data_IF_197734476934
#
_entry.id   IF_197734476934
#
_cell.length_a   1.000
_cell.length_b   1.000
_cell.length_c   1.000
_cell.angle_alpha   90.00
_cell.angle_beta   90.00
_cell.angle_gamma   90.00
#
_symmetry.space_group_name_H-M   'P 1'
#
loop_
_entity.id
_entity.type
_entity.pdbx_description
1 polymer ?
#
# COMPACT_ATOMS: atom_id res chain seq x y z
N UNK A 1 11.75 -40.59 -14.39
CA UNK A 1 10.47 -39.77 -15.07
C UNK A 1 9.08 -38.99 -14.10
N UNK A 2 9.40 -39.52 -12.90
CA UNK A 2 8.15 -38.72 -12.04
C UNK A 2 8.57 -37.65 -11.39
N UNK A 3 9.73 -36.86 -11.38
CA UNK A 3 10.09 -36.07 -11.00
C UNK A 3 9.63 -35.08 -11.41
N UNK A 4 10.06 -34.69 -13.21
CA UNK A 4 9.90 -34.14 -13.94
C UNK A 4 8.47 -33.26 -13.81
N UNK A 5 7.02 -34.42 -13.95
CA UNK A 5 5.94 -34.06 -14.06
C UNK A 5 5.57 -33.17 -13.20
N UNK A 6 5.79 -33.61 -12.07
CA UNK A 6 5.88 -32.82 -10.55
C UNK A 6 5.96 -31.02 -10.36
N UNK A 7 7.79 -31.66 -10.66
CA UNK A 7 8.07 -30.04 -10.71
C UNK A 7 7.48 -28.88 -12.02
N UNK A 8 6.69 -29.25 -12.99
CA UNK A 8 6.15 -29.01 -14.33
C UNK A 8 4.66 -28.26 -13.60
N UNK A 9 4.20 -29.12 -12.82
CA UNK A 9 2.96 -29.33 -12.53
C UNK A 9 2.83 -28.13 -11.62
N UNK A 10 3.75 -27.42 -10.72
CA UNK A 10 3.97 -26.39 -9.76
C UNK A 10 4.31 -25.92 -10.12
N UNK A 11 5.46 -25.70 -11.11
CA UNK A 11 4.99 -24.12 -12.26
C UNK A 11 4.14 -23.52 -12.73
N UNK A 12 3.04 -24.56 -13.31
CA UNK A 12 2.14 -23.80 -13.67
C UNK A 12 1.14 -23.06 -12.58
N UNK A 13 1.24 -23.83 -11.60
CA UNK A 13 0.48 -23.78 -10.77
C UNK A 13 0.82 -21.74 -10.31
N UNK A 14 2.37 -22.01 -10.01
CA UNK A 14 3.00 -20.82 -9.76
C UNK A 14 2.54 -19.88 -10.81
N UNK A 15 2.47 -19.85 -12.17
CA UNK A 15 2.60 -19.08 -13.02
C UNK A 15 1.12 -18.47 -13.02
N UNK A 16 -0.23 -19.31 -12.77
CA UNK A 16 -1.70 -19.20 -13.03
C UNK A 16 -1.99 -18.39 -11.41
N UNK A 17 -0.94 -18.18 -10.54
CA UNK A 17 -1.15 -17.68 -9.29
C UNK A 17 -1.18 -16.17 -9.48
N UNK A 18 0.44 -16.08 -10.37
CA UNK A 18 0.54 -14.50 -10.99
C UNK A 18 0.42 -14.26 -11.95
N UNK A 19 -1.20 -14.52 -12.30
CA UNK A 19 -2.01 -14.24 -14.00
C UNK A 19 -1.51 -14.57 -14.78
N UNK A 20 -0.87 -15.16 -15.13
CA UNK A 20 -0.62 -15.85 -16.57
C UNK A 20 -1.39 -17.11 -16.58
N UNK A 21 -2.39 -16.81 -18.05
CA UNK A 21 -3.39 -17.79 -17.94
C UNK A 21 -2.24 -18.93 -19.26
N UNK A 22 -2.06 -19.88 -18.63
CA UNK A 22 -1.39 -21.24 -19.59
C UNK A 22 -2.57 -21.99 -19.74
N UNK A 23 -2.88 -21.54 -20.86
CA UNK A 23 -4.11 -23.03 -21.73
C UNK A 23 -3.33 -24.38 -21.74
N UNK A 24 -4.22 -24.99 -21.80
CA UNK A 24 -4.01 -26.46 -21.52
C UNK A 24 -2.92 -26.97 -22.19
N UNK A 25 -1.54 -27.37 -21.49
CA UNK A 25 -0.19 -27.52 -21.81
C UNK A 25 -0.15 -29.13 -22.07
N UNK A 26 -0.47 -29.63 -22.67
CA UNK A 26 0.45 -31.19 -22.84
C UNK A 26 1.62 -31.10 -22.47
N UNK A 27 2.16 -31.76 -21.10
CA UNK A 27 3.03 -31.87 -20.90
C UNK A 27 4.18 -32.90 -21.48
N UNK A 28 3.82 -33.79 -22.47
CA UNK A 28 4.27 -34.41 -23.37
C UNK A 28 5.03 -33.96 -24.37
N UNK A 29 4.28 -32.21 -24.72
CA UNK A 29 5.18 -31.76 -25.97
C UNK A 29 6.76 -31.00 -26.04
N UNK A 30 7.58 -31.44 -26.52
CA UNK A 30 8.58 -31.19 -26.63
C UNK A 30 9.63 -29.66 -26.64
N UNK A 31 8.58 -29.38 -27.83
CA UNK A 31 8.58 -27.85 -27.69
C UNK A 31 8.53 -27.10 -26.36
N UNK A 32 7.99 -27.44 -25.17
CA UNK A 32 7.71 -26.64 -24.38
C UNK A 32 8.67 -27.31 -23.26
N UNK A 33 9.43 -28.43 -23.25
CA UNK A 33 10.01 -28.80 -22.09
C UNK A 33 11.32 -27.80 -22.90
N UNK A 34 11.99 -27.71 -23.93
CA UNK A 34 13.19 -26.70 -24.39
C UNK A 34 12.56 -25.51 -23.98
N UNK A 35 10.80 -24.89 -24.08
CA UNK A 35 11.14 -23.30 -23.55
C UNK A 35 11.20 -23.57 -22.49
N UNK A 36 10.86 -24.81 -21.24
CA UNK A 36 10.48 -24.15 -19.87
C UNK A 36 12.08 -24.69 -19.56
N UNK A 37 12.79 -25.68 -20.00
CA UNK A 37 14.74 -25.38 -20.43
C UNK A 37 15.44 -24.39 -20.24
N UNK A 38 14.73 -23.12 -21.15
CA UNK A 38 15.51 -22.00 -21.00
C UNK A 38 14.84 -21.20 -20.13
N UNK A 39 13.79 -21.22 -19.33
CA UNK A 39 13.47 -20.09 -19.05
C UNK A 39 13.84 -20.70 -17.80
N UNK A 40 14.30 -21.60 -17.47
CA UNK A 40 14.61 -22.29 -16.41
C UNK A 40 16.58 -21.78 -16.18
N UNK A 41 17.07 -21.41 -17.27
CA UNK A 41 18.30 -21.50 -17.43
C UNK A 41 18.26 -20.03 -16.86
N UNK A 42 17.32 -19.23 -17.10
CA UNK A 42 17.69 -17.64 -17.64
C UNK A 42 16.75 -17.45 -15.97
N UNK A 43 16.25 -17.77 -15.56
CA UNK A 43 15.18 -17.91 -14.31
C UNK A 43 16.60 -17.48 -12.71
N UNK A 44 17.56 -18.57 -13.15
CA UNK A 44 18.92 -18.84 -12.10
C UNK A 44 19.65 -17.77 -11.97
N UNK A 45 19.79 -16.79 -12.56
CA UNK A 45 20.18 -15.62 -12.09
C UNK A 45 19.37 -14.60 -11.53
N UNK A 46 18.41 -14.86 -10.55
CA UNK A 46 17.88 -14.01 -9.64
C UNK A 46 17.90 -14.33 -7.94
N UNK A 47 18.65 -13.88 -7.72
CA UNK A 47 18.84 -13.84 -6.08
C UNK A 47 18.19 -14.48 -4.98
N UNK A 48 16.82 -14.52 -5.56
CA UNK A 48 15.90 -14.43 -4.80
C UNK A 48 15.22 -16.30 -4.69
N UNK A 49 15.45 -17.15 -5.83
CA UNK A 49 15.60 -18.20 -6.09
C UNK A 49 16.97 -19.41 -5.68
N UNK A 50 17.74 -18.85 -4.93
CA UNK A 50 18.84 -19.50 -4.25
C UNK A 50 18.37 -20.60 -3.62
N UNK A 51 17.35 -21.23 -3.04
CA UNK A 51 16.44 -22.34 -2.68
C UNK A 51 16.12 -23.87 -3.04
N UNK A 52 16.46 -23.72 -4.54
CA UNK A 52 16.47 -24.53 -5.50
C UNK A 52 17.76 -24.98 -6.31
N UNK A 53 18.39 -25.51 -5.57
CA UNK A 53 19.56 -26.34 -6.16
C UNK A 53 20.94 -25.41 -6.63
N UNK A 54 22.28 -25.39 -6.57
CA UNK A 54 23.14 -24.63 -7.05
C UNK A 54 23.04 -24.94 -8.52
N UNK A 55 23.06 -23.97 -9.58
CA UNK A 55 23.55 -24.26 -10.98
C UNK A 55 23.74 -23.06 -11.02
N UNK A 56 24.81 -23.13 -11.63
CA UNK A 56 25.72 -21.59 -12.18
C UNK A 56 25.32 -21.38 -13.70
N UNK A 57 24.75 -20.15 -13.40
CA UNK A 57 24.05 -19.52 -15.32
C UNK A 57 25.13 -18.02 -15.25
N UNK A 58 25.50 -17.95 -16.77
CA UNK A 58 26.04 -16.66 -16.98
C UNK A 58 25.44 -15.34 -16.53
N UNK A 59 25.88 -14.30 -16.09
CA UNK A 59 25.07 -13.18 -15.59
C UNK A 59 24.81 -12.49 -16.74
N UNK A 60 23.22 -12.25 -17.03
CA UNK A 60 22.32 -11.73 -18.25
C UNK A 60 21.77 -10.29 -17.45
N UNK A 61 22.19 -9.35 -18.32
CA UNK A 61 21.83 -7.89 -18.28
C UNK A 61 20.20 -7.90 -18.03
N UNK A 62 19.97 -7.09 -16.88
CA UNK A 62 18.75 -6.69 -16.80
C UNK A 62 17.84 -6.33 -17.70
N UNK A 63 18.49 -5.10 -18.50
CA UNK A 63 17.77 -4.43 -19.81
C UNK A 63 17.04 -5.25 -21.07
N UNK A 64 18.41 -6.53 -21.24
CA UNK A 64 18.09 -7.08 -22.31
C UNK A 64 17.32 -8.46 -22.09
N UNK A 65 16.93 -8.84 -20.66
CA UNK A 65 15.70 -9.65 -20.02
C UNK A 65 14.19 -8.40 -20.25
N UNK A 66 14.39 -7.18 -20.18
CA UNK A 66 12.50 -6.84 -20.38
C UNK A 66 12.70 -7.08 -21.89
N UNK A 67 14.38 -6.69 -22.99
CA UNK A 67 13.30 -6.88 -24.18
C UNK A 67 13.30 -8.09 -25.13
N UNK A 68 13.62 -9.12 -24.12
CA UNK A 68 13.21 -10.71 -24.82
C UNK A 68 11.28 -10.74 -24.58
N UNK A 69 10.78 -10.12 -23.31
CA UNK A 69 9.72 -10.94 -23.13
C UNK A 69 8.89 -10.07 -23.28
N UNK A 70 8.70 -8.64 -23.75
CA UNK A 70 7.92 -8.00 -24.56
C UNK A 70 7.90 -7.93 -26.06
N UNK A 71 9.18 -8.57 -27.14
CA UNK A 71 8.68 -8.33 -27.99
C UNK A 71 7.77 -9.20 -28.66
N UNK A 72 6.68 -9.64 -28.21
CA UNK A 72 5.28 -10.05 -28.51
C UNK A 72 4.19 -9.54 -28.69
N UNK A 73 4.10 -8.69 -27.69
CA UNK A 73 2.55 -8.26 -27.27
C UNK A 73 2.61 -6.55 -27.86
N UNK A 74 1.79 -6.12 -28.89
CA UNK A 74 2.43 -4.75 -29.49
C UNK A 74 1.74 -3.40 -28.81
N UNK A 75 2.19 -3.81 -27.58
CA UNK A 75 2.12 -2.87 -26.86
C UNK A 75 3.33 -2.31 -25.91
N UNK A 76 3.81 -1.02 -26.50
CA UNK A 76 5.37 -0.50 -25.84
C UNK A 76 4.88 0.23 -24.24
N UNK A 77 4.39 -0.34 -23.60
CA UNK A 77 4.77 0.16 -22.21
C UNK A 77 6.24 0.52 -22.06
N UNK A 78 6.63 1.97 -21.86
CA UNK A 78 7.87 2.18 -21.83
C UNK A 78 8.33 2.18 -20.69
N UNK A 79 9.36 0.92 -19.90
CA UNK A 79 9.84 1.15 -18.37
C UNK A 79 10.56 2.73 -18.51
N UNK A 80 10.21 2.53 -16.91
CA UNK A 80 10.83 3.74 -16.09
C UNK A 80 11.85 4.44 -16.89
N UNK A 81 12.06 5.52 -17.25
CA UNK A 81 13.33 6.55 -17.30
C UNK A 81 13.10 7.42 -16.23
N UNK A 82 13.89 7.69 -15.52
CA UNK A 82 13.87 8.50 -14.67
C UNK A 82 14.07 10.22 -15.59
N UNK A 83 13.28 10.49 -15.67
CA UNK A 83 12.64 12.13 -16.23
C UNK A 83 11.01 12.20 -15.55
N UNK A 84 11.19 13.63 -15.15
CA UNK A 84 9.67 13.56 -14.54
C UNK A 84 8.76 13.12 -15.76
N UNK A 85 8.03 12.40 -15.66
CA UNK A 85 6.95 12.57 -16.91
C UNK A 85 5.60 12.93 -16.42
N UNK A 86 5.60 14.07 -17.09
CA UNK A 86 4.19 15.30 -16.64
C UNK A 86 2.96 14.90 -16.85
N UNK A 87 2.98 13.54 -18.07
CA UNK A 87 1.94 12.67 -18.13
C UNK A 87 1.29 11.63 -17.08
N UNK A 88 -0.24 12.50 -17.01
CA UNK A 88 -0.95 11.35 -16.68
C UNK A 88 -0.95 10.15 -17.57
N UNK A 89 -0.63 9.09 -16.34
CA UNK A 89 -1.40 7.74 -17.09
C UNK A 89 -2.56 6.73 -16.65
N UNK A 90 -3.50 6.67 -17.46
CA UNK A 90 -4.83 6.23 -16.66
C UNK A 90 -4.76 4.55 -17.94
N UNK A 91 -4.86 3.97 -17.15
CA UNK A 91 -5.51 2.33 -17.81
C UNK A 91 -6.57 2.28 -19.05
N UNK A 92 -6.48 1.80 -20.02
CA UNK A 92 -7.68 1.77 -21.12
C UNK A 92 -8.87 0.93 -19.85
N UNK A 93 -8.61 0.19 -19.06
CA UNK A 93 -9.57 -0.30 -18.58
C UNK A 93 -9.74 0.22 -16.49
N UNK A 94 -9.49 1.21 -16.87
CA UNK A 94 -9.66 1.98 -15.06
C UNK A 94 -11.02 3.04 -15.65
N UNK A 95 -11.61 2.99 -14.50
CA UNK A 95 -12.89 4.28 -14.49
C UNK A 95 -13.02 5.23 -13.74
N UNK A 96 -12.46 6.30 -14.70
CA UNK A 96 -12.30 7.26 -14.28
C UNK A 96 -12.97 9.15 -14.34
N UNK A 97 -13.91 9.44 -13.27
CA UNK A 97 -14.89 10.17 -13.32
C UNK A 97 -14.30 11.45 -14.82
N UNK A 98 -14.78 12.13 -15.74
CA UNK A 98 -14.59 13.00 -15.86
C UNK A 98 -14.70 14.03 -14.90
N UNK A 99 -15.14 14.21 -14.20
CA UNK A 99 -15.48 15.38 -12.27
C UNK A 99 -14.33 15.51 -11.49
N UNK A 100 -13.46 14.41 -11.60
CA UNK A 100 -12.42 14.16 -10.81
C UNK A 100 -11.05 14.59 -11.58
N UNK A 101 -10.47 15.35 -10.86
CA UNK A 101 -9.09 16.12 -10.93
C UNK A 101 -7.56 14.80 -10.75
N UNK A 102 -7.12 15.02 -11.71
CA UNK A 102 -6.05 14.21 -11.68
C UNK A 102 -4.61 14.99 -12.25
N UNK A 103 -3.75 14.97 -10.71
CA UNK A 103 -2.54 15.89 -11.43
C UNK A 103 -1.61 15.44 -12.17
N UNK A 104 -0.48 16.03 -12.64
CA UNK A 104 0.68 15.41 -13.42
C UNK A 104 1.52 14.38 -13.17
N UNK A 105 1.90 13.32 -13.97
CA UNK A 105 2.53 12.32 -13.27
C UNK A 105 2.03 11.42 -12.83
N UNK A 106 0.31 11.14 -12.55
CA UNK A 106 0.12 10.53 -12.07
C UNK A 106 -0.29 9.28 -12.82
N UNK A 107 -0.06 7.86 -12.00
CA UNK A 107 -0.62 6.31 -13.10
C UNK A 107 -1.42 5.71 -12.20
N UNK A 108 -2.52 5.38 -13.36
CA UNK A 108 -4.10 5.02 -12.19
C UNK A 108 -3.81 3.40 -13.58
N UNK A 109 -3.87 2.35 -12.73
CA UNK A 109 -4.15 0.63 -13.15
C UNK A 109 -4.93 0.04 -13.48
N UNK A 110 -4.98 -0.97 -14.25
CA UNK A 110 -5.95 -1.94 -14.61
C UNK A 110 -7.14 -1.55 -13.57
N UNK A 111 -8.68 -1.32 -14.46
CA UNK A 111 -9.68 -1.67 -12.62
C UNK A 111 -10.01 -0.51 -11.69
N UNK A 112 -9.06 -0.04 -12.05
CA UNK A 112 -9.10 1.44 -10.76
C UNK A 112 -9.86 2.18 -11.02
N UNK A 113 -11.16 2.54 -9.88
CA UNK A 113 -12.03 3.43 -9.92
C UNK A 113 -11.88 4.61 -9.19
N UNK A 114 -12.24 6.01 -9.63
CA UNK A 114 -12.01 7.35 -9.55
C UNK A 114 -13.15 7.74 -9.57
N UNK A 115 -13.87 8.03 -8.74
CA UNK A 115 -15.37 8.72 -8.52
C UNK A 115 -15.43 10.41 -8.83
N UNK A 116 -16.07 11.04 -8.92
CA UNK A 116 -16.96 12.18 -9.28
C UNK A 116 -16.34 13.28 -8.40
N UNK A 117 -15.45 14.53 -8.51
CA UNK A 117 -15.00 15.08 -7.51
C UNK A 117 -13.72 14.78 -6.89
N UNK A 118 -13.42 13.46 -6.66
CA UNK A 118 -12.33 13.50 -6.16
C UNK A 118 -10.74 13.83 -7.27
N UNK A 119 -9.83 14.42 -6.11
CA UNK A 119 -9.10 15.19 -6.31
C UNK A 119 -7.67 14.35 -5.65
N UNK A 120 -6.50 14.21 -6.81
CA UNK A 120 -5.43 13.65 -6.98
C UNK A 120 -4.26 14.38 -7.18
N UNK A 121 -3.35 14.58 -6.39
CA UNK A 121 -2.04 15.37 -6.48
C UNK A 121 -0.86 14.85 -7.78
N UNK A 122 -0.18 15.48 -7.72
CA UNK A 122 0.77 15.13 -8.47
C UNK A 122 1.63 13.87 -8.23
N UNK A 123 2.01 12.65 -9.23
CA UNK A 123 3.21 11.63 -8.99
C UNK A 123 2.84 10.96 -8.09
N UNK A 124 1.08 10.48 -8.20
CA UNK A 124 0.64 9.50 -7.10
C UNK A 124 0.66 7.89 -8.60
N UNK A 125 0.33 7.14 -7.76
CA UNK A 125 0.28 5.77 -8.21
C UNK A 125 -0.82 4.78 -7.78
N UNK A 126 -2.22 4.33 -8.46
CA UNK A 126 -3.10 3.79 -8.09
C UNK A 126 -3.20 2.48 -8.65
N UNK A 127 -2.96 1.39 -7.75
CA UNK A 127 -2.41 0.06 -8.05
C UNK A 127 -4.04 -0.43 -9.15
N UNK A 128 -4.06 -1.83 -9.40
CA UNK A 128 -4.72 -2.10 -9.89
C UNK A 128 -6.29 -2.70 -8.67
N UNK A 129 -7.54 -2.08 -9.61
CA UNK A 129 -8.73 -2.48 -8.46
C UNK A 129 -8.97 -1.54 -7.67
N UNK A 130 -8.21 -0.17 -7.39
CA UNK A 130 -8.16 0.70 -6.83
C UNK A 130 -9.43 1.26 -6.07
N UNK A 131 -10.65 1.37 -4.95
CA UNK A 131 -11.62 2.04 -5.61
C UNK A 131 -11.31 3.76 -4.49
N UNK A 132 -11.52 4.25 -5.18
CA UNK A 132 -11.26 6.21 -4.62
C UNK A 132 -12.85 6.51 -5.04
N UNK A 133 -13.30 6.83 -3.82
CA UNK A 133 -15.14 7.35 -3.82
C UNK A 133 -14.95 8.77 -3.83
N UNK A 134 -16.14 9.87 -4.41
CA UNK A 134 -16.38 10.55 -4.27
C UNK A 134 -15.79 12.08 -3.45
N UNK A 135 -15.57 12.72 -3.98
CA UNK A 135 -14.79 13.97 -3.21
C UNK A 135 -13.79 13.56 -2.25
N UNK A 136 -12.84 12.24 -2.66
CA UNK A 136 -11.62 12.40 -1.73
C UNK A 136 -10.37 12.86 -2.22
N UNK A 137 -9.97 13.42 -1.01
CA UNK A 137 -8.70 14.10 -1.34
C UNK A 137 -7.18 13.59 -1.25
N UNK A 138 -6.46 13.42 -2.03
CA UNK A 138 -4.96 13.24 -2.06
C UNK A 138 -3.87 13.60 -2.64
N UNK A 139 -2.94 14.46 -1.78
CA UNK A 139 -2.05 14.61 -2.10
C UNK A 139 -0.90 14.46 -3.00
N UNK A 140 0.52 14.84 -2.75
CA UNK A 140 1.12 14.68 -4.04
C UNK A 140 2.07 13.51 -3.61
N UNK A 141 2.83 12.57 -4.69
CA UNK A 141 3.28 11.39 -4.15
C UNK A 141 2.77 10.14 -3.93
N UNK A 142 1.07 10.07 -3.48
CA UNK A 142 0.59 9.03 -2.83
C UNK A 142 1.05 7.54 -3.31
N UNK A 143 0.80 6.64 -2.54
CA UNK A 143 0.97 5.10 -3.29
C UNK A 143 -0.13 4.38 -2.65
N UNK A 144 -1.13 4.06 -3.44
CA UNK A 144 -2.28 3.29 -3.01
C UNK A 144 -2.15 2.02 -3.80
N UNK A 145 -1.82 1.25 -3.06
CA UNK A 145 -1.57 -0.56 -3.50
C UNK A 145 -3.17 -1.32 -4.48
N UNK A 146 -3.06 -2.36 -5.02
CA UNK A 146 -4.01 -3.09 -5.61
C UNK A 146 -5.29 -3.22 -4.54
N UNK A 147 -6.34 -3.56 -4.67
CA UNK A 147 -7.53 -3.42 -4.29
C UNK A 147 -7.73 -2.68 -3.07
N UNK A 148 -6.72 -1.65 -2.42
CA UNK A 148 -7.07 -0.48 -1.89
C UNK A 148 -8.80 -0.12 -1.83
N UNK A 149 -9.53 0.11 -0.49
CA UNK A 149 -10.85 1.17 -0.93
C UNK A 149 -10.71 2.28 -0.03
N UNK A 150 -10.82 3.41 -0.53
CA UNK A 150 -10.80 4.77 0.22
C UNK A 150 -12.00 5.73 0.05
N UNK A 151 -12.73 5.58 0.98
CA UNK A 151 -14.05 6.01 0.93
C UNK A 151 -14.41 7.82 1.51
N UNK A 152 -15.17 8.36 0.83
CA UNK A 152 -15.81 9.44 1.33
C UNK A 152 -15.60 10.07 2.15
N UNK A 153 -14.92 11.38 2.25
CA UNK A 153 -14.82 12.10 4.01
C UNK A 153 -13.55 11.94 4.12
N UNK A 154 -12.67 11.05 3.45
CA UNK A 154 -10.95 10.72 3.53
C UNK A 154 -10.11 11.81 2.81
N UNK A 155 -9.10 12.12 3.87
CA UNK A 155 -8.22 13.03 3.35
C UNK A 155 -6.61 12.43 3.71
N UNK A 156 -5.90 12.26 2.11
CA UNK A 156 -4.43 11.82 2.33
C UNK A 156 -3.62 13.27 1.97
N UNK A 157 -2.66 12.96 2.79
CA UNK A 157 -1.74 14.44 3.18
C UNK A 157 -0.45 13.82 1.80
N UNK A 158 0.66 14.17 1.26
CA UNK A 158 1.73 14.03 0.63
C UNK A 158 2.26 13.00 1.01
N UNK A 159 2.59 11.93 0.08
CA UNK A 159 3.70 10.79 0.40
C UNK A 159 3.06 9.98 1.02
N UNK A 160 2.00 9.72 1.51
CA UNK A 160 0.92 8.53 1.87
C UNK A 160 0.80 7.03 1.41
N UNK A 161 1.07 6.05 1.82
CA UNK A 161 1.48 5.14 1.45
C UNK A 161 0.16 4.07 2.10
N UNK A 162 -0.67 3.65 1.27
CA UNK A 162 -1.61 2.80 1.30
C UNK A 162 -1.69 1.10 1.11
N UNK A 163 -1.30 0.55 1.80
CA UNK A 163 -1.01 -0.97 1.16
C UNK A 163 -1.96 -1.92 0.68
N UNK A 164 -1.75 -3.20 0.05
CA UNK A 164 -2.99 -4.02 -1.08
C UNK A 164 -3.74 -4.17 0.03
N UNK A 165 -5.28 -4.23 -0.40
CA UNK A 165 -6.44 -4.57 0.50
C UNK A 165 -6.44 -3.69 1.66
N UNK A 166 -6.24 -2.37 1.79
CA UNK A 166 -5.96 -1.82 2.81
C UNK A 166 -7.57 -1.25 2.92
N UNK A 167 -8.65 -0.73 3.53
CA UNK A 167 -9.55 -0.30 3.84
C UNK A 167 -9.72 0.85 4.46
N UNK A 168 -10.31 2.02 3.97
CA UNK A 168 -10.52 3.17 4.43
C UNK A 168 -11.86 3.82 5.01
N UNK A 169 -12.43 3.35 6.03
CA UNK A 169 -14.05 3.19 6.12
C UNK A 169 -14.28 4.74 6.57
N UNK A 170 -15.87 5.25 6.50
CA UNK A 170 -16.23 6.55 6.53
C UNK A 170 -17.68 6.19 7.48
N UNK A 171 -18.21 5.11 7.75
CA UNK A 171 -19.53 5.24 8.33
C UNK A 171 -19.37 4.48 9.75
N UNK A 172 -19.48 4.92 10.76
CA UNK A 172 -19.62 4.58 12.07
C UNK A 172 -20.52 3.23 12.47
N UNK A 173 -21.90 3.58 12.09
CA UNK A 173 -22.60 2.72 12.24
C UNK A 173 -23.83 2.74 11.07
N UNK A 174 -22.91 1.61 10.26
CA UNK A 174 -23.74 1.46 9.19
C UNK A 174 -24.73 0.25 9.48
N UNK A 175 -26.06 0.59 8.89
CA UNK A 175 -27.19 -0.16 8.72
C UNK A 175 -27.59 0.02 7.23
N UNK A 176 -28.51 -1.23 6.60
CA UNK A 176 -29.04 -0.76 5.93
C UNK A 176 -30.12 0.22 5.36
N UNK A 177 -30.99 -0.38 6.80
CA UNK A 177 -32.34 0.14 6.85
C UNK A 177 -32.85 1.09 8.38
N UNK A 178 -33.38 1.66 8.32
CA UNK A 178 -33.70 2.50 9.26
C UNK A 178 -34.58 1.64 10.66
N UNK A 179 -34.62 1.87 11.68
CA UNK A 179 -35.08 1.32 12.66
C UNK A 179 -36.99 1.06 12.58
N UNK A 180 -37.44 1.82 11.68
CA UNK A 180 -38.91 1.51 11.16
C UNK A 180 -38.86 0.48 9.55
N UNK A 181 -37.66 0.32 9.14
CA UNK A 181 -37.71 -0.96 8.61
C UNK A 181 -37.70 -0.05 6.56
N UNK A 182 -37.46 1.03 6.72
CA UNK A 182 -37.42 1.71 5.44
C UNK A 182 -35.52 1.15 4.86
N UNK A 183 -35.48 1.53 4.02
CA UNK A 183 -34.32 1.86 3.02
C UNK A 183 -33.44 2.80 3.60
N UNK A 184 -32.45 3.14 3.86
CA UNK A 184 -31.62 4.10 4.22
C UNK A 184 -30.60 4.40 2.81
N UNK A 185 -31.06 6.04 2.39
CA UNK A 185 -31.09 6.57 1.73
C UNK A 185 -29.31 7.86 2.17
N UNK A 186 -29.22 8.62 1.20
CA UNK A 186 -27.92 9.45 1.79
C UNK A 186 -27.87 10.85 2.76
N UNK A 187 -29.24 10.65 3.27
CA UNK A 187 -29.29 11.81 4.47
C UNK A 187 -29.08 11.28 5.94
N UNK A 188 -29.29 9.99 5.63
CA UNK A 188 -29.39 8.70 6.77
C UNK A 188 -27.92 8.60 7.41
N UNK A 189 -27.04 8.47 7.02
CA UNK A 189 -26.08 8.28 7.63
C UNK A 189 -25.08 9.34 7.91
N UNK A 190 -24.12 9.58 8.87
CA UNK A 190 -22.98 10.34 9.25
C UNK A 190 -21.23 9.75 9.05
N UNK A 191 -21.09 10.87 8.09
CA UNK A 191 -19.87 10.40 7.43
C UNK A 191 -18.48 10.80 8.74
N UNK A 192 -18.05 9.92 8.74
CA UNK A 192 -16.54 10.04 10.15
C UNK A 192 -15.28 10.23 9.35
N UNK A 193 -15.41 11.46 9.45
CA UNK A 193 -13.74 11.77 7.96
C UNK A 193 -12.72 10.97 8.99
N UNK A 194 -11.85 10.62 7.80
CA UNK A 194 -10.08 10.02 8.07
C UNK A 194 -9.32 10.88 7.84
N UNK A 195 -8.36 11.14 8.29
CA UNK A 195 -7.05 11.55 8.02
C UNK A 195 -5.75 10.78 8.06
N UNK A 196 -5.22 10.84 7.17
CA UNK A 196 -4.13 10.02 6.67
C UNK A 196 -2.51 10.92 6.72
N UNK A 197 -1.65 11.72 7.47
CA UNK A 197 -1.19 12.98 7.57
C UNK A 197 0.16 12.36 6.75
N UNK A 198 1.24 13.37 6.15
CA UNK A 198 2.02 13.29 5.55
C UNK A 198 3.45 12.26 5.71
N UNK A 199 3.33 11.52 5.00
CA UNK A 199 4.36 9.81 4.95
C UNK A 199 3.67 9.44 6.11
N UNK A 200 2.41 9.12 6.40
CA UNK A 200 1.71 8.03 7.19
C UNK A 200 1.72 6.35 6.13
N UNK A 201 1.83 5.44 6.85
CA UNK A 201 1.60 3.98 5.90
C UNK A 201 0.96 3.30 6.54
N UNK A 202 -0.13 2.68 5.70
CA UNK A 202 -1.01 1.90 6.55
C UNK A 202 -0.71 0.13 5.47
N UNK A 203 -0.47 -0.75 6.36
CA UNK A 203 -0.09 -2.22 6.32
C UNK A 203 -1.26 -2.54 5.20
N UNK A 204 -0.74 -3.76 4.69
CA UNK A 204 -1.82 -4.84 4.11
C UNK A 204 -3.14 -5.25 4.66
N UNK A 205 -4.28 -4.76 4.10
CA UNK A 205 -5.63 -5.51 4.89
C UNK A 205 -5.45 -5.04 5.82
N UNK A 206 -5.17 -4.06 6.47
CA UNK A 206 -5.62 -2.93 7.35
C UNK A 206 -6.59 -1.99 7.13
N UNK A 207 -7.56 -1.71 8.52
CA UNK A 207 -8.96 -1.14 8.25
C UNK A 207 -8.52 -0.42 9.22
N UNK A 208 -8.93 1.27 8.53
CA UNK A 208 -9.22 2.18 9.61
C UNK A 208 -10.68 2.31 9.72
N UNK A 209 -10.62 2.81 11.11
CA UNK A 209 -12.63 3.48 11.16
C UNK A 209 -12.33 4.80 10.92
N UNK A 210 -14.21 5.11 11.13
CA UNK A 210 -14.15 6.24 10.53
C UNK A 210 -13.80 7.55 12.16
N UNK A 211 -13.55 8.67 11.34
CA UNK A 211 -12.96 9.69 12.60
C UNK A 211 -11.89 9.82 13.41
N UNK A 212 -10.69 8.89 12.33
CA UNK A 212 -9.40 8.58 13.13
C UNK A 212 -8.27 9.88 12.29
N UNK A 213 -7.74 9.47 12.61
CA UNK A 213 -6.02 10.38 12.28
C UNK A 213 -5.22 9.64 12.56
N UNK A 214 -4.29 9.36 11.44
CA UNK A 214 -3.30 8.65 11.53
C UNK A 214 -2.13 9.98 11.31
N UNK A 215 -1.03 9.83 12.04
CA UNK A 215 -0.31 10.58 12.26
C UNK A 215 0.88 10.69 11.39
N UNK A 216 1.67 11.75 11.34
CA UNK A 216 2.52 11.70 10.74
C UNK A 216 4.02 10.95 10.45
N UNK A 217 4.21 9.77 9.00
CA UNK A 217 5.07 8.49 9.48
C UNK A 217 4.55 7.55 10.47
N UNK A 218 4.03 7.82 10.53
CA UNK A 218 3.23 6.97 11.72
C UNK A 218 2.70 5.67 10.59
N UNK A 219 3.42 4.25 11.21
CA UNK A 219 3.28 3.03 10.40
C UNK A 219 1.96 1.98 11.09
N UNK A 220 1.59 1.95 10.42
CA UNK A 220 0.03 0.45 10.63
C UNK A 220 0.40 -0.66 10.25
N UNK A 221 0.52 -1.65 11.16
CA UNK A 221 0.70 -2.86 10.33
C UNK A 221 0.03 -3.60 9.97
N UNK A 222 0.23 -4.68 8.64
CA UNK A 222 -0.55 -5.18 8.56
C UNK A 222 -2.00 -5.99 8.97
N UNK A 223 -2.85 -6.26 8.67
CA UNK A 223 -4.52 -6.67 9.25
C UNK A 223 -4.47 -5.57 10.63
N UNK A 224 -3.78 -5.16 11.03
CA UNK A 224 -4.28 -3.91 11.99
C UNK A 224 -5.69 -3.40 11.60
N UNK A 225 -6.36 -3.08 13.05
CA UNK A 225 -7.68 -2.55 12.75
C UNK A 225 -7.83 -1.51 14.28
N UNK A 226 -7.60 -0.24 13.43
CA UNK A 226 -7.32 1.21 13.94
C UNK A 226 -8.92 2.05 14.08
N UNK A 227 -8.90 1.77 15.32
CA UNK A 227 -10.04 2.11 16.19
C UNK A 227 -10.07 3.32 17.05
N UNK A 228 -8.82 4.16 16.76
CA UNK A 228 -8.43 5.58 17.41
C UNK A 228 -7.65 6.63 16.86
N UNK A 229 -7.33 7.47 17.05
CA UNK A 229 -5.93 8.74 16.11
C UNK A 229 -4.92 7.47 16.68
N UNK A 230 -3.81 7.69 15.63
CA UNK A 230 -2.73 6.75 15.69
C UNK A 230 -1.32 8.51 15.69
N UNK A 231 -0.34 8.21 17.04
CA UNK A 231 0.51 9.56 16.98
C UNK A 231 1.29 9.86 15.74
N UNK A 232 2.19 11.08 15.37
CA UNK A 232 2.97 10.98 14.86
C UNK A 232 3.76 9.86 15.04
N UNK A 233 4.99 9.01 13.98
CA UNK A 233 5.86 8.36 14.25
C UNK A 233 5.25 7.17 14.80
N UNK A 234 4.18 6.67 15.11
CA UNK A 234 4.02 6.04 16.28
C UNK A 234 4.21 4.24 14.96
N UNK A 235 4.48 2.90 15.54
CA UNK A 235 3.99 2.15 15.17
C UNK A 235 2.46 1.51 15.81
N UNK A 236 1.78 1.23 15.13
CA UNK A 236 0.48 0.30 15.53
C UNK A 236 0.32 -0.99 15.07
N UNK A 237 0.02 -1.98 15.90
CA UNK A 237 -0.58 -3.51 15.03
C UNK A 237 -1.75 -3.88 15.93
N UNK A 238 -2.56 -4.63 15.54
CA UNK A 238 -3.10 -5.35 16.27
C UNK A 238 -4.28 -4.96 15.26
N UNK A 239 -5.84 -5.80 16.30
CA UNK A 239 -7.01 -5.53 16.64
C UNK A 239 -8.06 -5.62 17.70
N UNK A 240 -8.40 -4.33 18.50
CA UNK A 240 -8.26 -3.30 18.01
C UNK A 240 -6.51 -3.11 17.52
N UNK A 241 -5.83 -1.89 16.90
CA UNK A 241 -4.66 -1.66 16.68
C UNK A 241 -3.97 -1.04 18.11
N UNK A 242 -2.33 -1.16 18.83
CA UNK A 242 -2.39 -0.69 19.97
C UNK A 242 -1.07 -0.56 19.38
N UNK A 243 0.17 0.69 19.78
CA UNK A 243 1.18 1.59 19.92
C UNK A 243 2.21 0.46 20.52
N UNK A 244 3.24 -0.09 19.74
CA UNK A 244 3.96 -1.13 20.27
C UNK A 244 5.69 -0.78 19.72
N UNK A 245 5.89 0.86 19.65
CA UNK A 245 6.95 1.48 19.02
C UNK A 245 6.52 2.55 18.60
N UNK A 246 7.73 2.97 18.02
CA UNK A 246 7.73 4.29 16.97
C UNK A 246 8.77 4.28 16.28
N UNK A 247 8.49 4.92 14.53
CA UNK A 247 9.05 4.48 13.56
C UNK A 247 10.10 6.24 12.73
N UNK A 248 10.86 6.16 12.09
CA UNK A 248 11.66 6.98 11.80
C UNK A 248 11.02 7.39 10.20
N UNK A 249 11.13 8.39 10.01
CA UNK A 249 11.03 8.50 8.80
C UNK A 249 11.11 7.69 7.52
N UNK A 250 12.20 7.08 7.38
CA UNK A 250 12.83 5.62 6.80
C UNK A 250 12.15 4.48 6.84
N UNK A 251 11.12 4.59 7.49
CA UNK A 251 10.25 3.25 8.46
C UNK A 251 11.11 2.34 9.19
N UNK A 252 12.45 2.56 9.45
CA UNK A 252 13.44 1.93 10.86
C UNK A 252 12.83 2.68 11.82
N UNK A 253 12.74 1.09 13.22
CA UNK A 253 12.41 1.43 14.50
C UNK A 253 13.23 2.56 15.04
N UNK A 254 13.04 3.41 16.24
CA UNK A 254 13.62 4.30 17.09
C UNK A 254 13.80 3.83 18.12
N UNK A 255 15.48 3.38 18.43
CA UNK A 255 15.92 3.47 19.70
C UNK A 255 15.81 4.71 20.55
N UNK A 256 15.08 4.61 21.77
CA UNK A 256 14.87 5.73 22.96
C UNK A 256 16.03 5.21 24.27
N UNK A 257 16.78 4.65 23.90
CA UNK A 257 18.30 4.40 24.87
C UNK A 257 17.56 3.73 25.83
N UNK A 258 17.02 2.57 25.89
CA UNK A 258 16.13 1.73 27.19
C UNK A 258 15.23 2.04 27.34
N UNK A 259 14.64 3.25 27.40
CA UNK A 259 13.11 3.52 27.83
C UNK A 259 11.95 2.78 27.41
N UNK A 260 11.60 2.21 28.73
CA UNK A 260 10.00 1.67 28.27
C UNK A 260 9.13 2.20 27.46
N UNK A 261 8.37 1.50 26.40
CA UNK A 261 7.07 2.22 25.74
C UNK A 261 6.27 3.18 26.89
N UNK A 262 5.95 2.90 27.98
CA UNK A 262 5.08 3.69 28.81
C UNK A 262 5.70 5.17 29.21
N UNK A 263 7.55 4.74 29.81
CA UNK A 263 8.26 6.29 29.65
C UNK A 263 8.10 6.94 28.65
N UNK A 264 7.94 6.76 27.32
CA UNK A 264 7.67 7.40 25.71
C UNK A 264 6.35 7.77 25.67
N UNK A 265 5.60 7.22 26.28
CA UNK A 265 4.27 7.63 26.16
C UNK A 265 3.54 8.64 27.28
N UNK A 266 3.67 8.34 28.41
CA UNK A 266 3.62 8.93 29.10
C UNK A 266 3.66 10.39 29.47
N UNK A 267 4.30 11.43 29.15
CA UNK A 267 4.64 12.76 28.62
C UNK A 267 3.30 13.28 27.68
N UNK A 268 3.42 12.28 26.58
CA UNK A 268 2.49 12.42 25.44
C UNK A 268 0.99 12.29 25.39
N UNK A 269 0.66 11.98 26.22
CA UNK A 269 -1.02 11.77 27.18
C UNK A 269 -0.96 12.87 27.55
N UNK A 270 -0.21 13.79 28.67
CA UNK A 270 -0.89 14.50 29.58
C UNK A 270 -0.19 15.63 28.95
N UNK A 271 -0.22 16.15 27.67
CA UNK A 271 -0.37 17.20 27.37
C UNK A 271 0.28 18.64 27.54
N UNK A 272 1.19 17.98 28.73
CA UNK A 272 2.20 19.20 29.35
C UNK A 272 3.17 19.44 28.09
N UNK A 273 3.64 20.73 28.04
CA UNK A 273 4.84 21.06 27.48
C UNK A 273 6.00 20.50 27.60
N UNK A 274 6.11 19.07 27.56
CA UNK A 274 6.80 18.37 28.48
C UNK A 274 8.01 17.90 27.28
N UNK A 275 8.70 17.72 28.15
CA UNK A 275 10.34 17.38 27.54
C UNK A 275 10.14 16.41 26.17
N UNK A 276 10.99 16.83 25.09
CA UNK A 276 11.08 16.06 23.84
C UNK A 276 11.18 14.88 23.69
N UNK A 277 10.93 13.48 23.35
CA UNK A 277 11.69 12.37 23.58
C UNK A 277 12.54 12.09 21.98
N UNK A 278 14.03 12.20 22.22
CA UNK A 278 14.58 11.73 21.38
C UNK A 278 14.81 10.19 20.80
N UNK A 279 14.04 9.64 19.62
CA UNK A 279 14.37 8.10 18.82
C UNK A 279 15.66 8.68 18.23
N UNK A 280 16.55 7.38 18.30
CA UNK A 280 17.77 7.57 17.35
C UNK A 280 17.58 6.24 16.24
N UNK A 281 17.67 6.49 14.98
CA UNK A 281 17.27 5.26 14.03
C UNK A 281 18.44 4.24 13.14
N UNK A 282 19.01 3.35 13.89
CA UNK A 282 20.19 2.79 13.95
C UNK A 282 19.78 2.54 11.89
N UNK A 283 19.23 2.45 11.32
CA UNK A 283 18.85 1.84 9.80
C UNK A 283 19.39 3.21 9.20
N UNK A 284 18.99 4.94 9.34
CA UNK A 284 19.37 6.31 8.83
C UNK A 284 20.34 6.76 9.36
N UNK A 285 20.67 6.37 10.36
CA UNK A 285 21.22 7.50 11.17
C UNK A 285 20.79 8.75 12.22
N UNK A 286 19.66 8.98 11.98
CA UNK A 286 18.96 10.53 11.96
C UNK A 286 17.93 10.29 13.44
N UNK A 287 17.77 11.20 14.02
CA UNK A 287 17.45 11.44 15.24
C UNK A 287 15.69 12.05 15.27
N UNK A 288 14.85 11.20 15.46
CA UNK A 288 13.52 11.90 15.32
C UNK A 288 13.19 12.06 16.85
N UNK A 289 12.52 14.03 16.65
CA UNK A 289 12.00 14.25 17.99
C UNK A 289 10.53 14.11 18.15
N UNK A 290 10.16 13.18 18.87
CA UNK A 290 9.00 13.25 19.63
C UNK A 290 8.32 14.62 20.80
N UNK A 291 7.93 15.27 20.34
CA UNK A 291 6.91 16.61 21.08
C UNK A 291 6.51 17.00 20.74
N UNK A 292 5.79 18.41 21.67
CA UNK A 292 4.53 19.02 20.94
C UNK A 292 2.92 18.16 21.20
N UNK A 293 1.73 18.74 20.99
CA UNK A 293 1.03 18.07 20.71
C UNK A 293 0.69 16.85 19.46
N UNK A 294 1.30 15.94 20.09
CA UNK A 294 1.17 14.29 18.76
C UNK A 294 -0.20 14.13 18.40
N UNK A 295 -1.34 15.12 18.95
CA UNK A 295 -2.39 14.78 18.93
C UNK A 295 -3.00 16.66 18.48
N UNK A 296 -2.63 17.30 17.66
CA UNK A 296 -3.34 18.59 17.34
C UNK A 296 -4.79 18.04 16.49
N UNK A 297 -6.07 18.01 17.72
CA UNK A 297 -7.00 17.90 17.50
C UNK A 297 -7.78 16.27 17.98
N UNK A 298 -6.83 15.53 18.42
CA UNK A 298 -7.41 14.52 18.81
C UNK A 298 -7.88 14.73 20.44
N UNK A 299 -8.66 14.59 21.30
CA UNK A 299 -8.86 14.05 22.45
C UNK A 299 -8.14 13.16 22.99
N UNK A 300 -8.07 13.18 24.79
CA UNK A 300 -6.88 12.57 25.21
C UNK A 300 -7.53 10.92 25.08
N UNK A 301 -7.99 10.65 24.46
CA UNK A 301 -8.77 8.98 24.54
C UNK A 301 -8.56 8.34 23.46
N UNK A 302 -6.36 8.94 23.20
CA UNK A 302 -6.45 7.58 21.84
C UNK A 302 -4.96 6.94 22.11
N UNK A 303 -5.27 6.16 23.73
CA UNK A 303 -4.60 5.38 24.30
C UNK A 303 -5.23 4.11 24.68
#
# INVERSE_FOLDING_TARGET
>A
MGADAQQLAAYSHYLEDAGFSIGHVDPRDADLREMFGQIRTRLVGLESMTKIGKIEAPAVDAAEWASMFWAGTGARDRCYTAGVNDQIRIHPTAEVSPAAQIGPGTSIWNGAQVREGAQLGKECNLGKNVYIDFDVRIGDRCKIQNNASIFHGTILEDGVFVGPHACITNDKLPRAITPQGELKGSDDWEVGPVLLRYGASIGAAAVVLPGVTVGRFALVGAAAVVTRSVPDHALVVGSPARVVGFVCACGGTLDFGGMSLDEILAPLVQGEQSESQHGHCARCGLTTVLGGALFEGAAANAL
#
